data_IF_994599238282
#
_entry.id   IF_994599238282
#
_cell.length_a   1.000
_cell.length_b   1.000
_cell.length_c   1.000
_cell.angle_alpha   90.00
_cell.angle_beta   90.00
_cell.angle_gamma   90.00
#
_symmetry.space_group_name_H-M   'P 1'
#
loop_
_entity.id
_entity.type
_entity.pdbx_description
1 polymer ?
#
# COMPACT_ATOMS: atom_id res chain seq x y z
N UNK A 1 48.36 56.17 -13.17
CA UNK A 1 46.97 56.06 -12.94
C UNK A 1 46.21 55.38 -13.24
N UNK A 2 45.59 55.59 -14.35
CA UNK A 2 44.40 54.62 -15.01
C UNK A 2 44.68 52.91 -14.84
N UNK A 3 45.59 52.33 -15.01
CA UNK A 3 45.85 50.69 -14.83
C UNK A 3 44.91 50.12 -13.15
N UNK A 4 45.60 51.35 -12.52
CA UNK A 4 45.13 51.02 -10.76
C UNK A 4 43.86 50.78 -10.35
N UNK A 5 42.96 51.60 -11.21
CA UNK A 5 41.68 51.76 -11.82
C UNK A 5 41.14 50.36 -12.07
N UNK A 6 41.43 49.63 -13.41
CA UNK A 6 41.15 48.66 -13.43
C UNK A 6 41.36 47.55 -13.26
N UNK A 7 42.44 47.63 -12.77
CA UNK A 7 42.66 46.34 -11.72
C UNK A 7 41.95 45.75 -10.72
N UNK A 8 41.61 47.39 -9.87
CA UNK A 8 40.27 47.18 -8.91
C UNK A 8 39.20 46.41 -9.23
N UNK A 9 39.01 46.99 -10.44
CA UNK A 9 37.25 46.81 -10.95
C UNK A 9 37.37 45.59 -11.77
N UNK A 10 38.16 44.88 -11.95
CA UNK A 10 38.58 43.08 -12.14
C UNK A 10 38.40 42.55 -11.55
N UNK A 11 39.12 42.99 -9.99
CA UNK A 11 38.75 42.30 -9.20
C UNK A 11 37.69 42.21 -8.63
N UNK A 12 37.06 42.95 -8.36
CA UNK A 12 35.29 43.32 -7.28
C UNK A 12 34.77 42.86 -8.42
N UNK A 13 34.44 42.68 -10.20
CA UNK A 13 33.75 41.58 -10.57
C UNK A 13 34.41 40.10 -10.75
N UNK A 14 35.07 40.05 -10.80
CA UNK A 14 35.53 38.43 -10.04
C UNK A 14 34.97 38.14 -8.95
N UNK A 15 35.18 39.10 -7.91
CA UNK A 15 34.55 38.47 -6.60
C UNK A 15 33.06 38.61 -6.92
N UNK A 16 32.31 39.01 -7.61
CA UNK A 16 30.75 39.18 -7.71
C UNK A 16 30.67 37.98 -8.70
N UNK A 17 31.25 37.26 -9.56
CA UNK A 17 31.18 36.13 -10.18
C UNK A 17 31.14 35.49 -8.98
N UNK A 18 32.34 35.21 -8.19
CA UNK A 18 32.61 33.86 -7.23
C UNK A 18 31.36 33.92 -6.20
N UNK A 19 30.94 35.27 -5.82
CA UNK A 19 29.69 34.99 -4.69
C UNK A 19 29.21 34.43 -5.35
N UNK A 20 28.12 34.82 -6.78
CA UNK A 20 26.89 34.78 -7.65
C UNK A 20 27.29 32.76 -7.56
N UNK A 21 28.36 32.27 -8.01
CA UNK A 21 28.48 31.10 -8.14
C UNK A 21 28.39 30.29 -6.44
N UNK A 22 28.70 30.47 -5.62
CA UNK A 22 28.87 30.18 -4.31
C UNK A 22 27.54 29.76 -3.96
N UNK A 23 26.91 30.86 -4.26
CA UNK A 23 25.50 30.92 -3.81
C UNK A 23 24.44 29.97 -4.59
N UNK A 24 24.77 29.34 -5.73
CA UNK A 24 23.83 28.89 -6.42
C UNK A 24 24.31 27.08 -6.51
N UNK A 25 25.49 26.93 -5.38
CA UNK A 25 25.96 25.57 -4.95
C UNK A 25 25.02 25.40 -3.71
N UNK A 26 25.11 26.16 -2.65
CA UNK A 26 24.34 26.11 -1.77
C UNK A 26 23.01 25.28 -1.44
N UNK A 27 22.35 24.87 -3.01
CA UNK A 27 21.33 24.17 -3.15
C UNK A 27 21.16 22.79 -3.39
N UNK A 28 22.28 22.40 -3.82
CA UNK A 28 22.79 20.54 -3.96
C UNK A 28 22.92 20.29 -2.54
N UNK A 29 21.13 19.32 -2.66
CA UNK A 29 21.46 18.16 -1.65
C UNK A 29 22.53 16.88 -1.70
N UNK A 30 22.47 15.98 -1.20
CA UNK A 30 23.64 15.18 -0.75
C UNK A 30 23.86 14.07 -1.54
N UNK A 31 24.84 14.32 -2.50
CA UNK A 31 25.49 13.06 -3.02
C UNK A 31 25.55 11.56 -2.23
N UNK A 32 24.74 10.56 -2.94
CA UNK A 32 24.67 9.39 -3.06
C UNK A 32 26.44 8.91 -3.32
N UNK A 33 26.92 8.35 -2.57
CA UNK A 33 27.66 7.40 -2.71
C UNK A 33 27.74 6.05 -3.89
N UNK A 34 27.62 6.72 -5.12
CA UNK A 34 27.64 5.37 -6.24
C UNK A 34 29.27 5.05 -6.27
N UNK A 35 29.57 4.13 -6.08
CA UNK A 35 31.50 3.83 -5.76
C UNK A 35 31.56 3.32 -7.87
N UNK A 36 31.81 4.33 -8.55
CA UNK A 36 32.50 4.48 -9.30
C UNK A 36 33.75 4.26 -9.75
N UNK A 37 34.19 2.87 -9.85
CA UNK A 37 35.42 1.96 -9.91
C UNK A 37 35.65 2.10 -11.22
N UNK A 38 36.79 3.71 -11.39
CA UNK A 38 37.48 4.25 -12.79
C UNK A 38 38.08 3.16 -12.87
N UNK A 39 38.45 1.65 -13.92
CA UNK A 39 39.60 1.26 -14.68
C UNK A 39 40.38 2.34 -14.94
N UNK A 40 41.33 2.34 -14.38
CA UNK A 40 42.81 2.99 -14.83
C UNK A 40 43.61 1.99 -15.45
N UNK A 41 43.37 1.66 -16.42
CA UNK A 41 44.23 1.23 -17.46
C UNK A 41 45.65 2.64 -18.24
N UNK A 42 46.28 1.88 -17.49
CA UNK A 42 47.55 3.15 -17.92
C UNK A 42 48.52 2.77 -19.22
N UNK A 43 48.19 3.69 -20.14
CA UNK A 43 48.74 3.98 -21.10
C UNK A 43 50.00 4.38 -20.90
N UNK A 44 51.07 3.56 -22.08
CA UNK A 44 52.66 3.76 -21.66
C UNK A 44 52.85 4.68 -22.37
N UNK A 45 53.53 5.87 -22.68
CA UNK A 45 53.74 6.67 -23.18
C UNK A 45 55.23 6.71 -23.88
N UNK A 46 55.23 6.57 -25.07
CA UNK A 46 56.71 6.17 -25.91
C UNK A 46 56.85 7.95 -25.97
N UNK A 47 58.06 8.07 -25.00
CA UNK A 47 59.38 9.00 -25.51
C UNK A 47 59.40 9.56 -26.93
N UNK A 48 58.58 10.54 -27.63
CA UNK A 48 58.57 10.91 -28.80
C UNK A 48 59.54 11.98 -28.95
N UNK A 49 60.93 12.16 -29.36
CA UNK A 49 61.62 12.97 -29.33
C UNK A 49 60.99 14.64 -30.37
N UNK A 50 60.94 15.73 -29.00
CA UNK A 50 60.88 16.85 -29.73
C UNK A 50 61.91 17.55 -30.90
N UNK A 51 61.25 17.43 -32.08
CA UNK A 51 62.20 18.01 -33.19
C UNK A 51 61.12 19.44 -32.80
N UNK A 52 61.83 20.59 -33.19
CA UNK A 52 61.37 22.14 -32.77
C UNK A 52 60.04 22.49 -33.39
N UNK A 53 59.56 21.93 -32.53
CA UNK A 53 57.86 22.59 -33.25
C UNK A 53 57.78 23.99 -32.93
N UNK A 54 57.82 25.19 -33.61
CA UNK A 54 57.58 26.56 -33.57
C UNK A 54 56.05 26.43 -33.03
N UNK A 55 56.44 26.78 -31.86
CA UNK A 55 55.47 27.22 -30.66
C UNK A 55 54.84 28.39 -30.89
N UNK A 56 53.18 27.95 -31.17
CA UNK A 56 52.28 28.72 -31.89
C UNK A 56 51.85 29.83 -30.95
N UNK A 57 51.94 30.39 -29.95
CA UNK A 57 51.98 30.98 -28.83
C UNK A 57 53.39 32.01 -28.96
N UNK A 58 54.11 32.09 -29.62
CA UNK A 58 55.42 32.92 -29.55
C UNK A 58 54.83 34.18 -30.67
N UNK A 59 53.69 34.08 -31.33
CA UNK A 59 53.28 35.22 -32.40
C UNK A 59 52.07 35.61 -32.15
N UNK A 60 52.07 36.73 -30.85
CA UNK A 60 50.67 37.83 -31.00
C UNK A 60 49.42 37.34 -30.94
N UNK A 61 49.06 35.81 -30.34
CA UNK A 61 47.79 35.41 -30.12
C UNK A 61 47.91 35.69 -28.49
N UNK A 62 46.92 36.51 -27.91
CA UNK A 62 46.81 36.92 -26.90
C UNK A 62 46.38 35.90 -25.77
N UNK A 63 46.75 35.22 -25.07
CA UNK A 63 46.34 33.92 -24.40
C UNK A 63 44.97 34.19 -23.55
N UNK A 64 45.42 35.44 -22.76
CA UNK A 64 44.12 36.08 -21.77
C UNK A 64 43.03 36.24 -22.56
N UNK A 65 43.21 36.12 -23.51
CA UNK A 65 41.25 36.41 -24.48
C UNK A 65 41.33 34.93 -24.38
N UNK A 66 41.61 34.08 -25.09
CA UNK A 66 41.15 32.75 -25.53
C UNK A 66 40.63 32.39 -23.94
N UNK A 67 41.54 32.62 -23.16
CA UNK A 67 40.91 31.96 -21.44
C UNK A 67 39.66 32.21 -20.54
N UNK A 68 39.25 33.92 -21.24
CA UNK A 68 38.31 34.82 -20.85
C UNK A 68 37.31 33.90 -21.71
N UNK A 69 36.87 33.80 -23.16
CA UNK A 69 36.09 32.93 -23.89
C UNK A 69 36.01 31.82 -23.20
N UNK A 70 36.93 30.97 -23.44
CA UNK A 70 36.49 29.85 -22.12
C UNK A 70 35.70 29.76 -21.01
N UNK A 71 36.39 30.44 -19.91
CA UNK A 71 35.45 30.71 -18.92
C UNK A 71 33.99 31.16 -19.04
N UNK A 72 33.93 32.43 -19.97
CA UNK A 72 32.51 32.62 -20.33
C UNK A 72 31.82 31.66 -20.55
N UNK A 73 32.15 30.44 -21.77
CA UNK A 73 31.53 29.48 -22.22
C UNK A 73 31.17 28.79 -21.58
N UNK A 74 32.05 28.13 -20.25
CA UNK A 74 31.65 27.63 -19.19
C UNK A 74 30.74 27.59 -17.93
N UNK A 75 30.31 29.65 -18.04
CA UNK A 75 29.21 29.74 -17.17
C UNK A 75 27.99 29.73 -18.23
N UNK A 76 28.29 29.56 -19.37
CA UNK A 76 26.94 30.01 -20.31
C UNK A 76 26.39 28.21 -19.78
N UNK A 77 27.31 27.12 -20.41
CA UNK A 77 27.36 25.66 -20.17
C UNK A 77 26.48 25.28 -19.05
N UNK A 78 27.07 25.77 -18.06
CA UNK A 78 26.35 25.27 -16.24
C UNK A 78 25.43 26.16 -16.27
N UNK A 79 25.02 27.59 -16.52
CA UNK A 79 24.10 27.66 -16.62
C UNK A 79 22.64 26.68 -17.13
N UNK A 80 22.90 26.50 -18.06
CA UNK A 80 21.99 25.66 -19.10
C UNK A 80 21.99 24.21 -18.67
N UNK A 81 23.08 23.60 -18.16
CA UNK A 81 23.13 22.42 -17.21
C UNK A 81 21.86 23.02 -16.23
N UNK A 82 22.45 23.55 -15.51
CA UNK A 82 21.62 23.67 -14.13
C UNK A 82 20.38 24.05 -14.36
N UNK A 83 19.69 24.58 -15.74
CA UNK A 83 18.21 24.56 -15.31
C UNK A 83 17.48 23.51 -16.35
N UNK A 84 18.58 22.39 -16.98
CA UNK A 84 17.90 21.31 -17.35
C UNK A 84 18.16 20.31 -16.53
N UNK A 85 18.41 20.38 -15.50
CA UNK A 85 18.88 19.48 -13.98
C UNK A 85 17.75 20.31 -12.97
N UNK A 86 17.75 21.10 -12.85
CA UNK A 86 16.34 21.51 -11.92
C UNK A 86 15.17 21.49 -12.92
N UNK A 87 14.96 21.36 -14.04
CA UNK A 87 13.83 20.38 -14.69
C UNK A 87 12.76 19.08 -14.43
N UNK A 88 14.63 18.73 -14.66
CA UNK A 88 14.54 16.72 -13.97
C UNK A 88 14.18 16.65 -12.58
N UNK A 89 14.35 17.63 -11.99
CA UNK A 89 14.27 17.25 -10.31
C UNK A 89 13.35 17.36 -9.78
N UNK A 90 12.65 18.59 -10.69
CA UNK A 90 11.27 18.90 -10.45
C UNK A 90 10.13 17.61 -10.88
N UNK A 91 10.54 17.46 -11.79
CA UNK A 91 9.50 15.89 -12.36
C UNK A 91 9.74 15.00 -11.74
N UNK A 92 11.00 14.64 -11.24
CA UNK A 92 11.39 13.21 -10.42
C UNK A 92 10.62 13.35 -9.15
N UNK A 93 10.42 14.57 -8.48
CA UNK A 93 9.75 14.67 -7.27
C UNK A 93 8.03 14.30 -7.65
N UNK A 94 7.67 15.07 -8.76
CA UNK A 94 6.38 14.55 -9.20
C UNK A 94 6.17 13.99 -9.17
N UNK A 95 6.85 12.82 -10.15
CA UNK A 95 6.97 11.21 -10.08
C UNK A 95 6.86 10.97 -8.70
N UNK A 96 7.92 11.04 -8.29
CA UNK A 96 7.95 10.10 -6.75
C UNK A 96 6.96 10.28 -5.83
N UNK A 97 6.15 11.42 -5.63
CA UNK A 97 4.63 12.17 -4.76
C UNK A 97 3.25 11.17 -5.71
N UNK A 98 3.12 11.18 -7.12
CA UNK A 98 2.56 10.51 -7.91
C UNK A 98 2.28 8.97 -7.59
N UNK A 99 3.73 8.16 -7.09
CA UNK A 99 3.87 6.97 -7.13
C UNK A 99 3.45 6.78 -5.38
N UNK A 100 4.13 7.62 -4.75
CA UNK A 100 3.62 7.79 -2.99
C UNK A 100 2.31 7.50 -2.81
N UNK A 101 1.84 8.44 -3.30
CA UNK A 101 0.22 8.83 -3.28
C UNK A 101 -0.58 6.87 -3.55
N UNK A 102 -0.39 6.75 -4.92
CA UNK A 102 -0.75 5.24 -5.39
C UNK A 102 -0.62 4.29 -4.60
N UNK A 103 0.34 4.37 -4.16
CA UNK A 103 1.03 3.02 -2.93
C UNK A 103 0.39 3.32 -1.74
N UNK A 104 0.14 4.37 -0.99
CA UNK A 104 -0.48 4.39 -0.09
C UNK A 104 -1.79 4.27 -0.24
N UNK A 105 -2.51 4.36 -1.42
CA UNK A 105 -4.14 4.44 -1.80
C UNK A 105 -4.37 2.77 -1.80
N UNK A 106 -3.28 2.00 -2.31
CA UNK A 106 -3.40 0.51 -2.45
C UNK A 106 -3.29 0.03 -1.40
N UNK A 107 -2.52 0.26 -0.46
CA UNK A 107 -1.81 -0.21 1.05
C UNK A 107 -3.20 0.26 1.96
N UNK A 108 -3.69 1.36 1.64
CA UNK A 108 -5.10 1.26 2.72
C UNK A 108 -6.00 0.64 2.05
N UNK A 109 -6.19 0.61 0.73
CA UNK A 109 -7.30 0.08 0.68
C UNK A 109 -7.18 -1.86 0.33
N UNK A 110 -5.62 -1.99 0.84
CA UNK A 110 -5.73 -3.61 1.27
C UNK A 110 -5.63 -3.67 2.70
N UNK A 111 -5.58 -2.62 3.36
CA UNK A 111 -5.62 -2.88 5.27
C UNK A 111 -7.32 -2.88 5.29
N UNK A 112 -7.92 -1.72 4.39
CA UNK A 112 -9.45 -2.26 4.80
C UNK A 112 -10.57 -3.60 4.05
N UNK A 113 -9.95 -3.71 3.17
CA UNK A 113 -10.35 -5.33 2.41
C UNK A 113 -9.68 -6.26 3.36
N UNK A 114 -8.91 -6.38 3.91
CA UNK A 114 -8.24 -6.81 5.02
C UNK A 114 -8.75 -7.56 6.60
N UNK A 115 -9.04 -6.12 6.95
CA UNK A 115 -9.87 -5.56 7.81
C UNK A 115 -11.40 -6.32 7.96
N UNK A 116 -11.99 -5.99 6.44
CA UNK A 116 -13.55 -6.47 6.50
C UNK A 116 -13.38 -7.91 6.38
N UNK A 117 -12.42 -8.71 5.97
CA UNK A 117 -11.96 -9.93 5.94
C UNK A 117 -11.61 -10.59 7.20
N UNK A 118 -11.17 -10.14 7.90
CA UNK A 118 -10.96 -10.01 9.13
C UNK A 118 -12.54 -10.36 10.50
N UNK A 119 -12.63 -9.21 10.16
CA UNK A 119 -14.26 -8.97 10.67
C UNK A 119 -15.27 -10.13 10.46
N UNK A 120 -15.55 -9.95 9.21
CA UNK A 120 -16.22 -11.42 8.35
C UNK A 120 -15.76 -12.91 8.90
N UNK A 121 -14.58 -13.41 9.25
CA UNK A 121 -14.22 -14.48 9.74
C UNK A 121 -14.97 -14.34 11.26
N UNK A 122 -14.21 -13.72 11.92
CA UNK A 122 -14.10 -13.57 13.79
C UNK A 122 -16.08 -13.66 13.69
N UNK A 123 -17.09 -13.00 12.58
CA UNK A 123 -18.20 -13.21 12.81
C UNK A 123 -18.87 -14.33 12.23
N UNK A 124 -18.55 -15.05 11.73
CA UNK A 124 -18.84 -16.40 11.24
C UNK A 124 -18.14 -17.33 12.10
N UNK A 125 -16.92 -16.95 12.21
CA UNK A 125 -16.85 -17.92 14.17
C UNK A 125 -17.53 -17.61 15.60
N UNK A 126 -17.55 -16.55 15.17
CA UNK A 126 -19.05 -16.11 16.43
C UNK A 126 -20.28 -16.77 16.09
N UNK A 127 -20.99 -16.85 14.72
CA UNK A 127 -21.84 -17.20 15.12
C UNK A 127 -22.35 -18.66 14.76
N UNK A 128 -21.27 -19.51 14.26
CA UNK A 128 -20.50 -20.75 14.57
C UNK A 128 -20.41 -21.84 15.74
N UNK A 129 -19.95 -21.07 16.40
CA UNK A 129 -19.63 -21.00 17.60
C UNK A 129 -21.33 -21.18 18.40
N UNK A 130 -21.91 -20.29 18.52
CA UNK A 130 -23.25 -19.75 18.91
C UNK A 130 -23.94 -20.91 18.75
N UNK A 131 -24.08 -21.14 17.31
CA UNK A 131 -25.10 -22.42 16.93
C UNK A 131 -25.05 -23.47 17.50
N UNK A 132 -23.39 -24.09 17.62
CA UNK A 132 -23.24 -25.00 18.17
C UNK A 132 -23.82 -25.27 19.99
N UNK A 133 -23.67 -23.99 20.39
CA UNK A 133 -23.70 -24.13 21.67
C UNK A 133 -25.41 -24.44 22.18
N UNK A 134 -26.36 -23.32 21.47
CA UNK A 134 -27.58 -23.42 21.03
C UNK A 134 -28.20 -25.07 21.07
N UNK A 135 -27.42 -25.56 19.38
CA UNK A 135 -27.88 -27.13 19.16
C UNK A 135 -27.68 -27.79 20.79
N UNK A 136 -26.62 -27.68 21.24
CA UNK A 136 -25.90 -28.19 22.89
C UNK A 136 -27.11 -28.24 23.95
N UNK A 137 -27.35 -26.98 24.21
CA UNK A 137 -28.49 -26.37 25.33
C UNK A 137 -29.62 -27.50 25.07
N UNK A 138 -30.08 -27.05 23.24
CA UNK A 138 -31.39 -27.56 23.09
C UNK A 138 -31.38 -29.32 23.18
N UNK A 139 -30.68 -29.78 22.90
CA UNK A 139 -29.88 -31.27 23.14
C UNK A 139 -30.25 -31.60 24.42
N UNK A 140 -29.24 -30.68 25.57
CA UNK A 140 -29.25 -31.38 26.73
C UNK A 140 -31.16 -31.19 27.47
N UNK A 141 -32.06 -30.15 27.24
CA UNK A 141 -33.11 -29.70 27.02
C UNK A 141 -34.13 -30.93 26.73
N UNK A 142 -33.69 -31.78 25.16
CA UNK A 142 -34.77 -32.90 25.06
C UNK A 142 -34.17 -34.07 25.85
N UNK A 143 -33.32 -34.07 26.78
CA UNK A 143 -33.07 -35.57 27.90
C UNK A 143 -33.92 -35.22 28.76
N UNK A 144 -34.14 -34.11 29.89
CA UNK A 144 -34.17 -33.64 30.62
C UNK A 144 -36.27 -33.76 31.03
N UNK A 145 -36.92 -34.46 31.86
CA UNK A 145 -37.87 -34.53 31.89
C UNK A 145 -39.34 -33.55 32.38
N UNK A 146 -38.52 -32.49 32.92
CA UNK A 146 -39.40 -31.35 33.91
C UNK A 146 -38.63 -30.11 33.04
N UNK A 147 -39.57 -30.05 31.67
CA UNK A 147 -38.91 -28.56 31.27
C UNK A 147 -40.04 -27.92 31.27
N UNK A 148 -39.55 -26.46 31.08
CA UNK A 148 -40.62 -25.40 30.07
C UNK A 148 -40.35 -24.98 28.55
N UNK A 149 -41.82 -25.75 28.25
CA UNK A 149 -41.76 -25.73 26.74
C UNK A 149 -41.05 -24.30 25.83
N UNK A 150 -41.37 -22.91 26.65
CA UNK A 150 -40.58 -21.59 26.69
C UNK A 150 -39.51 -21.70 25.95
N UNK A 151 -38.37 -22.67 27.17
CA UNK A 151 -37.33 -22.31 26.51
C UNK A 151 -36.71 -23.18 25.56
N UNK A 152 -37.15 -24.24 25.13
CA UNK A 152 -37.08 -25.18 24.19
C UNK A 152 -37.40 -24.16 22.98
N UNK A 153 -38.65 -23.44 22.65
CA UNK A 153 -39.08 -22.46 21.37
C UNK A 153 -37.92 -21.47 21.69
N UNK A 154 -37.29 -20.91 22.78
CA UNK A 154 -36.40 -19.67 22.32
C UNK A 154 -35.36 -20.22 22.26
N UNK A 155 -34.67 -21.52 22.63
CA UNK A 155 -33.46 -21.70 22.21
C UNK A 155 -33.25 -22.28 20.59
N UNK A 156 -34.45 -22.54 19.86
CA UNK A 156 -34.88 -23.20 19.13
C UNK A 156 -34.82 -22.00 17.42
N UNK A 157 -35.31 -20.76 18.11
CA UNK A 157 -35.48 -19.87 17.54
C UNK A 157 -34.00 -18.89 17.26
N UNK A 158 -33.47 -19.06 18.46
CA UNK A 158 -32.12 -18.38 17.95
C UNK A 158 -31.08 -19.38 17.03
N UNK A 159 -31.32 -20.81 17.19
CA UNK A 159 -30.80 -21.87 16.54
C UNK A 159 -30.86 -21.23 14.56
N UNK A 160 -32.77 -21.39 14.71
CA UNK A 160 -33.05 -20.41 13.11
C UNK A 160 -32.37 -19.92 13.11
N UNK A 161 -32.21 -18.34 13.82
CA UNK A 161 -31.59 -17.27 13.60
C UNK A 161 -30.05 -17.32 13.22
N UNK A 162 -29.44 -17.97 13.39
CA UNK A 162 -27.89 -18.15 13.41
C UNK A 162 -27.57 -19.04 12.30
N UNK A 163 -28.58 -19.80 11.94
CA UNK A 163 -28.73 -20.90 10.90
C UNK A 163 -28.80 -19.23 9.67
N UNK A 164 -29.58 -18.77 9.47
CA UNK A 164 -29.93 -18.03 8.62
C UNK A 164 -28.94 -16.18 8.76
N UNK A 165 -28.31 -16.07 9.63
CA UNK A 165 -27.01 -15.31 9.46
C UNK A 165 -26.03 -16.03 9.02
N UNK A 166 -25.98 -17.05 9.33
CA UNK A 166 -24.78 -17.69 8.85
C UNK A 166 -24.92 -17.97 7.14
N UNK A 167 -26.35 -18.64 6.34
CA UNK A 167 -26.63 -18.50 5.31
C UNK A 167 -26.56 -17.08 4.42
N UNK A 168 -26.58 -16.09 5.13
CA UNK A 168 -26.16 -14.41 4.51
C UNK A 168 -24.77 -14.12 4.88
N UNK A 169 -24.07 -14.67 5.52
CA UNK A 169 -22.37 -14.47 6.15
C UNK A 169 -21.86 -14.98 4.79
N UNK A 170 -22.28 -16.35 4.18
CA UNK A 170 -21.69 -17.59 3.60
C UNK A 170 -21.88 -17.64 2.15
N UNK A 171 -21.33 -17.20 0.91
CA UNK A 171 -21.45 -17.74 -0.57
C UNK A 171 -21.57 -18.91 -0.78
N UNK A 172 -22.78 -19.46 -0.77
CA UNK A 172 -23.07 -20.54 -1.64
C UNK A 172 -22.43 -21.21 -2.57
N UNK A 173 -21.86 -20.32 -3.48
CA UNK A 173 -21.29 -20.41 -5.03
C UNK A 173 -19.54 -21.10 -4.64
N UNK A 174 -19.19 -20.58 -3.06
CA UNK A 174 -18.05 -21.71 -2.74
C UNK A 174 -18.17 -22.58 -2.55
N UNK A 175 -17.65 -24.28 -2.70
CA UNK A 175 -17.93 -25.30 -2.52
C UNK A 175 -17.50 -25.54 -1.15
N UNK A 176 -16.91 -25.22 -0.36
CA UNK A 176 -16.62 -25.31 1.07
C UNK A 176 -17.68 -24.46 2.23
N UNK A 177 -18.19 -23.29 1.37
CA UNK A 177 -19.26 -22.81 2.21
C UNK A 177 -20.91 -23.79 1.78
N UNK A 178 -20.67 -23.79 1.34
CA UNK A 178 -21.62 -24.61 0.58
C UNK A 178 -21.99 -25.94 1.72
N UNK A 179 -21.16 -26.61 1.22
CA UNK A 179 -20.82 -27.75 2.02
C UNK A 179 -21.05 -27.62 3.83
N UNK A 180 -20.62 -26.86 4.57
CA UNK A 180 -20.87 -26.39 5.62
C UNK A 180 -22.13 -26.13 5.55
N UNK A 181 -22.79 -25.45 4.61
CA UNK A 181 -24.14 -24.83 5.28
C UNK A 181 -25.13 -25.66 5.26
N UNK A 182 -24.80 -27.03 4.25
CA UNK A 182 -25.81 -28.43 4.27
C UNK A 182 -25.62 -29.13 5.66
N UNK A 183 -24.47 -28.51 6.15
CA UNK A 183 -24.02 -29.92 7.27
C UNK A 183 -24.72 -28.96 8.49
N UNK A 184 -25.00 -27.55 8.17
CA UNK A 184 -26.10 -27.40 9.51
C UNK A 184 -27.34 -27.02 8.67
N UNK A 185 -27.55 -27.41 7.61
CA UNK A 185 -29.17 -27.54 7.41
C UNK A 185 -29.29 -29.10 7.76
N UNK A 186 -28.72 -29.92 7.69
CA UNK A 186 -29.18 -31.48 7.84
C UNK A 186 -29.14 -31.29 9.36
N UNK A 187 -28.11 -30.87 10.84
CA UNK A 187 -28.55 -30.21 12.10
C UNK A 187 -29.53 -30.23 12.22
N UNK A 188 -29.92 -28.74 11.81
CA UNK A 188 -31.83 -28.13 12.31
C UNK A 188 -32.76 -29.03 11.85
N UNK A 189 -32.41 -29.47 10.62
CA UNK A 189 -33.41 -30.65 10.32
C UNK A 189 -33.81 -31.93 11.22
N UNK A 190 -32.54 -32.38 11.94
CA UNK A 190 -32.64 -33.58 13.06
C UNK A 190 -33.05 -33.03 14.28
N UNK A 191 -32.84 -31.53 14.23
CA UNK A 191 -33.29 -30.79 15.80
C UNK A 191 -34.97 -30.55 15.54
N UNK A 192 -35.84 -30.48 14.10
CA UNK A 192 -36.86 -30.46 14.05
C UNK A 192 -37.76 -31.70 14.18
N UNK A 193 -37.16 -32.66 13.37
CA UNK A 193 -37.57 -33.67 13.59
C UNK A 193 -37.99 -34.63 15.36
N UNK A 194 -36.75 -34.23 16.28
CA UNK A 194 -36.80 -33.96 17.40
C UNK A 194 -37.83 -33.55 18.09
N UNK A 195 -37.96 -32.19 17.89
CA UNK A 195 -39.23 -31.00 18.10
C UNK A 195 -40.50 -31.92 18.15
N UNK A 196 -40.57 -32.57 16.75
CA UNK A 196 -42.04 -32.73 16.47
C UNK A 196 -42.23 -34.05 17.15
N UNK A 197 -41.36 -34.55 17.35
CA UNK A 197 -41.62 -35.84 18.22
C UNK A 197 -41.75 -35.68 19.35
N UNK A 198 -41.00 -35.08 19.88
CA UNK A 198 -41.66 -34.22 21.53
C UNK A 198 -43.12 -34.03 21.81
N UNK A 199 -43.79 -33.33 20.45
CA UNK A 199 -44.59 -32.56 20.38
C UNK A 199 -45.69 -34.17 19.97
N UNK A 200 -45.36 -35.30 19.75
CA UNK A 200 -46.21 -36.45 19.84
C UNK A 200 -46.28 -36.81 20.76
N UNK A 201 -45.47 -36.63 21.91
CA UNK A 201 -45.66 -37.33 23.50
C UNK A 201 -46.71 -36.40 24.00
N UNK A 202 -47.19 -35.12 23.47
CA UNK A 202 -47.85 -33.99 24.49
C UNK A 202 -49.26 -34.04 23.58
N UNK A 203 -49.37 -34.95 22.45
CA UNK A 203 -50.43 -34.26 21.73
C UNK A 203 -51.73 -35.19 22.10
N UNK A 204 -52.67 -34.89 23.08
CA UNK A 204 -54.04 -35.63 23.03
C UNK A 204 -54.47 -34.24 22.67
N UNK A 205 -54.53 -32.84 22.38
CA UNK A 205 -55.46 -31.84 22.10
C UNK A 205 -55.00 -30.61 21.24
N UNK A 206 -53.52 -29.53 21.17
CA UNK A 206 -53.71 -28.14 20.98
C UNK A 206 -53.36 -28.31 19.48
N UNK A 207 -52.45 -29.23 18.75
CA UNK A 207 -51.54 -29.07 17.70
C UNK A 207 -51.90 -28.83 16.19
N UNK A 208 -53.51 -28.78 16.10
CA UNK A 208 -53.71 -27.90 14.71
C UNK A 208 -53.58 -26.22 14.47
N UNK A 209 -53.93 -25.61 15.56
CA UNK A 209 -53.71 -24.38 15.24
C UNK A 209 -52.19 -23.76 15.72
N UNK A 210 -51.81 -24.38 15.71
CA UNK A 210 -49.62 -24.16 16.21
C UNK A 210 -49.35 -24.39 14.34
N UNK A 211 -49.20 -25.01 13.41
CA UNK A 211 -49.04 -24.99 12.26
C UNK A 211 -49.41 -24.25 11.41
N UNK A 212 -50.60 -23.56 11.70
CA UNK A 212 -51.36 -22.77 11.31
C UNK A 212 -50.65 -21.02 11.37
N UNK A 213 -49.95 -21.00 12.35
CA UNK A 213 -49.52 -19.73 12.32
C UNK A 213 -48.13 -18.93 11.61
N UNK A 214 -47.16 -20.41 11.90
CA UNK A 214 -46.15 -20.03 11.81
C UNK A 214 -46.00 -20.27 10.08
N UNK A 215 -46.75 -20.70 9.55
CA UNK A 215 -47.21 -20.86 7.72
C UNK A 215 -47.61 -19.62 7.81
N UNK A 216 -48.14 -18.85 8.09
CA UNK A 216 -48.68 -17.29 7.65
C UNK A 216 -47.75 -16.62 7.70
N UNK A 217 -46.89 -16.37 8.58
CA UNK A 217 -46.06 -15.39 8.35
C UNK A 217 -44.37 -15.16 7.91
N UNK A 218 -44.76 -16.03 6.84
CA UNK A 218 -43.23 -16.08 5.76
C UNK A 218 -44.44 -15.83 4.56
#
# INVERSE_FOLDING_TARGET
MKHNQFFQFSLLLLFLVLSITVYSQKDSLPFTNTNFQVRLDTLKIQSIELGNIKKWYENSAMPWIASLIIAFLTVIINIIISRSTRKTSVRLVERQIESSIRTAGLQFNSTLNSNNRQEWINEVRHCTSELATQCQLLNGEFQEEIQSRENKMVLYEKVIFNRNKLLLLLNASIETHNNFLKSISALVMILDIHLLNSQNRIRDFDNIAFFRKIRRSY
#
